data_IF_980314588103
#
_entry.id   IF_980314588103
#
_cell.length_a   1.000
_cell.length_b   1.000
_cell.length_c   1.000
_cell.angle_alpha   90.00
_cell.angle_beta   90.00
_cell.angle_gamma   90.00
#
_symmetry.space_group_name_H-M   'P 1'
#
loop_
_entity.id
_entity.type
_entity.pdbx_description
1 polymer ?
#
# COMPACT_ATOMS: atom_id res chain seq x y z
N UNK A 1 -1.41 16.81 -1.33
CA UNK A 1 -0.61 15.91 -0.36
C UNK A 1 -0.99 14.20 -0.46
N UNK A 2 0.00 13.82 -0.11
CA UNK A 2 0.12 12.20 0.08
C UNK A 2 -0.35 11.93 1.55
N UNK A 3 -1.56 10.91 1.74
CA UNK A 3 -1.87 10.36 2.74
C UNK A 3 -0.41 9.22 3.76
N UNK A 4 0.67 9.36 3.00
CA UNK A 4 1.59 8.12 2.99
C UNK A 4 2.88 8.49 2.25
N UNK A 5 3.68 8.26 2.82
CA UNK A 5 5.32 8.26 2.81
C UNK A 5 5.83 6.79 2.64
N UNK A 6 6.72 6.39 2.18
CA UNK A 6 7.29 5.10 1.84
C UNK A 6 8.49 5.57 2.87
N UNK A 7 8.65 5.26 4.00
CA UNK A 7 10.01 4.89 4.26
C UNK A 7 10.30 3.50 4.39
N UNK A 8 11.86 4.21 3.98
CA UNK A 8 12.54 2.49 4.16
C UNK A 8 13.18 2.59 5.79
N UNK A 9 13.67 1.37 6.47
CA UNK A 9 13.26 0.84 7.70
C UNK A 9 15.27 1.18 7.76
N UNK A 10 16.03 2.18 8.78
CA UNK A 10 17.26 2.08 8.73
C UNK A 10 18.29 1.16 8.98
N UNK A 11 17.27 -0.12 8.96
CA UNK A 11 18.52 -1.52 9.08
C UNK A 11 18.33 -1.87 7.78
N UNK A 12 17.91 -1.52 6.31
CA UNK A 12 18.23 -2.43 4.96
C UNK A 12 19.37 -2.01 4.87
N UNK A 13 20.25 -2.93 4.52
CA UNK A 13 21.77 -3.36 3.75
C UNK A 13 21.73 -2.71 2.36
N UNK A 14 20.51 -2.32 1.63
CA UNK A 14 20.90 -1.55 0.09
C UNK A 14 19.32 -0.61 0.41
N UNK A 15 19.39 0.84 1.14
CA UNK A 15 18.48 1.70 1.10
C UNK A 15 17.91 1.84 -0.24
N UNK A 16 18.68 1.51 -1.48
CA UNK A 16 18.50 2.35 -2.59
C UNK A 16 17.16 1.34 -3.69
N UNK A 17 17.47 0.20 -3.41
CA UNK A 17 16.77 -1.24 -3.89
C UNK A 17 15.67 -1.55 -2.99
N UNK A 18 15.46 -1.05 -2.14
CA UNK A 18 14.50 -1.47 -0.98
C UNK A 18 13.52 -0.15 -1.15
N UNK A 19 13.75 0.88 -1.36
CA UNK A 19 13.06 1.93 -1.93
C UNK A 19 12.15 1.93 -3.53
N UNK A 20 13.30 1.51 -4.44
CA UNK A 20 12.84 0.94 -5.58
C UNK A 20 11.85 0.05 -6.14
N UNK A 21 12.09 -0.74 -5.30
CA UNK A 21 11.35 -2.23 -4.63
C UNK A 21 10.09 -1.50 -3.91
N UNK A 22 9.75 -0.76 -2.46
CA UNK A 22 8.74 0.04 -2.37
C UNK A 22 7.92 0.34 -3.01
N UNK A 23 8.65 1.17 -4.15
CA UNK A 23 7.91 2.25 -5.48
C UNK A 23 7.03 1.10 -6.45
N UNK A 24 7.66 -0.07 -6.52
CA UNK A 24 6.87 -1.04 -7.61
C UNK A 24 5.79 -1.63 -7.20
N UNK A 25 6.33 -1.71 -5.85
CA UNK A 25 4.87 -3.04 -4.62
C UNK A 25 3.90 -1.56 -4.75
N UNK A 26 4.00 -0.74 -4.54
CA UNK A 26 3.57 0.28 -4.73
C UNK A 26 2.20 0.46 -5.78
N UNK A 27 3.29 0.70 -6.87
CA UNK A 27 2.53 0.74 -8.17
C UNK A 27 1.78 -0.60 -8.95
N UNK A 28 2.23 -1.77 -8.31
CA UNK A 28 1.57 -2.91 -8.03
C UNK A 28 -0.04 -2.60 -7.96
N UNK A 29 0.15 -2.63 -6.64
CA UNK A 29 -1.16 -2.81 -5.50
C UNK A 29 -2.10 -1.50 -6.49
N UNK A 30 -1.51 -0.49 -6.72
CA UNK A 30 -2.36 0.52 -7.50
C UNK A 30 -3.04 0.27 -8.88
N UNK A 31 -2.44 -0.62 -9.39
CA UNK A 31 -3.23 -1.39 -10.81
C UNK A 31 -4.12 -2.51 -10.44
N UNK A 32 -4.18 -2.87 -9.45
CA UNK A 32 -5.35 -4.01 -8.97
C UNK A 32 -6.41 -3.50 -7.69
N UNK A 33 -7.80 -4.01 -8.25
CA UNK A 33 -8.80 -3.89 -7.39
C UNK A 33 -8.62 -4.47 -6.33
N UNK A 34 -9.23 -3.91 -5.13
CA UNK A 34 -8.92 -4.86 -3.75
C UNK A 34 -9.93 -5.56 -3.58
N UNK A 35 -9.99 -7.01 -3.38
CA UNK A 35 -11.09 -8.45 -3.51
C UNK A 35 -11.87 -8.08 -1.67
N UNK A 36 -11.12 -7.55 -0.79
CA UNK A 36 -12.04 -7.35 0.36
C UNK A 36 -12.67 -6.66 0.67
N UNK A 37 -12.32 -5.54 0.00
CA UNK A 37 -13.13 -4.15 0.10
C UNK A 37 -13.72 -3.50 -1.21
N UNK A 38 -13.27 -4.11 -2.33
CA UNK A 38 -14.48 -4.02 -3.33
C UNK A 38 -14.15 -2.57 -4.05
N UNK A 39 -12.63 -1.64 -3.67
CA UNK A 39 -12.72 -0.73 -4.28
C UNK A 39 -12.02 -1.14 -5.94
N UNK A 40 -12.19 0.03 -6.35
CA UNK A 40 -11.71 -0.18 -7.91
C UNK A 40 -9.89 -0.02 -7.59
N UNK A 41 -9.63 -0.45 -8.87
CA UNK A 41 -8.04 -0.34 -9.21
C UNK A 41 -7.85 1.51 -9.40
N UNK A 42 -6.96 2.10 -8.79
CA UNK A 42 -5.99 3.06 -8.72
C UNK A 42 -6.64 4.23 -7.29
N UNK A 43 -7.51 3.38 -7.06
CA UNK A 43 -8.01 4.04 -5.63
C UNK A 43 -7.45 3.49 -4.25
N UNK A 44 -7.39 4.40 -3.05
CA UNK A 44 -7.25 3.74 -1.34
C UNK A 44 -8.45 2.45 -1.29
N UNK A 45 -7.83 1.56 -0.55
CA UNK A 45 -8.39 1.02 0.67
C UNK A 45 -9.43 1.57 1.75
N UNK A 46 -10.56 0.86 2.04
CA UNK A 46 -11.05 1.50 2.95
C UNK A 46 -11.16 0.39 4.49
N UNK A 47 -11.25 0.83 5.74
CA UNK A 47 -11.88 0.19 6.73
C UNK A 47 -12.81 1.02 7.48
N UNK A 48 -13.61 -0.10 8.33
CA UNK A 48 -14.90 0.38 9.09
C UNK A 48 -16.09 0.70 8.46
N UNK A 49 -17.43 0.39 9.22
CA UNK A 49 -19.00 0.46 8.61
C UNK A 49 -18.99 1.81 7.55
N UNK A 50 -19.80 1.55 6.91
CA UNK A 50 -20.76 2.62 5.53
C UNK A 50 -20.96 3.90 6.42
N UNK A 51 -20.52 5.00 5.98
CA UNK A 51 -20.11 6.14 6.47
C UNK A 51 -19.10 6.66 7.31
N UNK A 52 -18.72 5.97 7.86
CA UNK A 52 -17.17 6.25 9.08
C UNK A 52 -16.03 5.56 7.96
N UNK A 53 -16.14 4.98 6.55
CA UNK A 53 -14.74 4.35 6.25
C UNK A 53 -13.30 5.48 6.42
N UNK A 54 -12.44 4.34 6.71
CA UNK A 54 -11.22 5.03 7.05
C UNK A 54 -10.25 4.99 6.11
N UNK A 55 -9.50 5.86 5.22
CA UNK A 55 -8.40 5.59 4.50
C UNK A 55 -7.60 4.51 4.85
N UNK A 56 -7.00 3.03 4.21
CA UNK A 56 -6.01 2.45 4.52
C UNK A 56 -5.29 2.45 3.33
N UNK A 57 -3.87 2.15 3.15
CA UNK A 57 -2.94 2.22 1.70
C UNK A 57 -3.50 0.98 1.11
N UNK A 58 -3.53 -0.47 1.58
CA UNK A 58 -3.67 -1.76 0.82
C UNK A 58 -4.22 -2.72 1.67
N UNK A 59 -4.93 -3.17 1.79
CA UNK A 59 -5.14 -4.70 2.21
C UNK A 59 -4.28 -5.74 1.92
N UNK A 60 -3.96 -6.94 2.80
CA UNK A 60 -3.43 -7.49 2.34
C UNK A 60 -3.45 -8.30 1.04
N UNK A 61 -4.78 -8.78 0.97
CA UNK A 61 -5.25 -9.28 0.56
C UNK A 61 -4.92 -9.02 -1.44
N UNK A 62 -5.38 -7.38 -1.38
CA UNK A 62 -4.73 -6.98 -2.31
C UNK A 62 -3.23 -6.93 -2.92
N UNK A 63 -2.34 -6.78 -1.81
CA UNK A 63 -0.88 -6.98 -1.52
C UNK A 63 -0.75 -8.57 -2.30
N UNK A 64 -1.38 -9.09 -2.12
CA UNK A 64 -0.68 -11.29 -2.70
C UNK A 64 -1.33 -10.86 -3.53
N UNK A 65 -2.37 -10.26 -4.31
CA UNK A 65 -2.93 -10.37 -6.13
C UNK A 65 -1.99 -9.42 -6.32
N UNK A 66 -1.51 -8.40 -5.98
CA UNK A 66 -0.24 -7.72 -6.82
C UNK A 66 1.15 -8.41 -7.01
N UNK A 67 1.46 -9.53 -5.95
CA UNK A 67 2.66 -10.19 -6.47
C UNK A 67 3.30 -9.48 -5.18
N UNK A 68 3.16 -8.28 -4.79
CA UNK A 68 3.97 -7.80 -3.66
C UNK A 68 5.28 -8.72 -2.90
N UNK A 69 4.66 -9.78 -2.51
CA UNK A 69 5.86 -10.80 -2.00
C UNK A 69 6.90 -10.64 -2.76
N UNK A 70 6.80 -11.10 -3.77
CA UNK A 70 7.48 -11.60 -5.23
C UNK A 70 8.46 -10.52 -5.30
N UNK A 71 8.08 -9.11 -5.09
CA UNK A 71 8.83 -7.96 -5.15
C UNK A 71 9.18 -7.47 -4.27
N UNK A 72 9.43 -7.69 -3.37
CA UNK A 72 10.08 -7.42 -1.63
C UNK A 72 10.71 -8.38 -1.36
N UNK A 73 10.10 -9.43 -0.81
CA UNK A 73 11.63 -10.87 -0.73
C UNK A 73 12.85 -10.54 -0.99
N UNK A 74 13.07 -10.55 -2.33
CA UNK A 74 14.35 -10.00 -2.69
C UNK A 74 15.52 -9.03 -2.30
N UNK A 75 15.03 -8.04 -1.48
CA UNK A 75 15.33 -6.52 -1.14
C UNK A 75 15.26 -6.78 0.83
N UNK A 76 14.94 -8.17 1.33
CA UNK A 76 14.55 -8.61 2.51
C UNK A 76 13.74 -8.04 3.54
N UNK A 77 12.47 -7.59 2.24
CA UNK A 77 11.34 -7.20 3.00
C UNK A 77 10.05 -8.30 2.73
N UNK A 78 10.14 -8.69 4.08
CA UNK A 78 8.79 -10.25 4.18
C UNK A 78 7.54 -9.62 4.65
N UNK A 79 7.15 -8.48 4.90
CA UNK A 79 5.97 -8.07 5.41
C UNK A 79 5.90 -6.82 5.71
N UNK A 80 4.69 -6.24 4.88
CA UNK A 80 4.07 -4.85 4.87
C UNK A 80 2.55 -4.60 5.97
N UNK A 81 2.86 -3.69 6.41
CA UNK A 81 2.02 -3.13 7.30
C UNK A 81 1.41 -2.42 6.90
N UNK A 82 0.70 -1.96 5.69
CA UNK A 82 0.71 -1.10 4.59
C UNK A 82 -0.89 -0.45 4.99
N UNK A 83 -1.11 -1.72 5.78
CA UNK A 83 -2.58 -0.87 6.49
C UNK A 83 -2.49 -0.20 7.79
N UNK A 84 -1.27 -0.05 8.44
CA UNK A 84 -1.37 -0.05 9.63
C UNK A 84 -0.42 1.46 9.61
N UNK A 85 -0.73 2.57 8.61
CA UNK A 85 -0.20 4.03 8.66
C UNK A 85 -0.55 4.68 9.59
N UNK A 86 0.52 5.56 10.36
CA UNK A 86 0.04 6.12 11.56
C UNK A 86 -1.34 7.56 11.26
N UNK A 87 -2.06 7.13 10.33
CA UNK A 87 -3.28 8.40 10.16
C UNK A 87 -3.95 7.59 9.96
N UNK A 88 -5.44 8.34 10.61
CA UNK A 88 -6.92 7.62 10.31
C UNK A 88 -7.49 8.98 9.19
N UNK A 89 -7.58 8.71 8.45
CA UNK A 89 -8.46 10.20 7.41
C UNK A 89 -9.41 9.34 7.02
N UNK A 90 -10.69 10.00 6.88
CA UNK A 90 -11.95 10.05 6.46
C UNK A 90 -11.60 9.42 4.76
N UNK A 91 -12.27 8.48 4.43
CA UNK A 91 -12.25 8.26 2.95
C UNK A 91 -12.74 9.17 1.77
N UNK A 92 -12.14 9.44 1.07
CA UNK A 92 -12.57 10.83 -0.17
C UNK A 92 -12.11 10.35 -1.69
N UNK A 93 -12.46 8.89 -1.32
CA UNK A 93 -12.65 8.46 -2.90
C UNK A 93 -11.39 8.96 -3.71
N UNK A 94 -10.13 9.36 -3.26
CA UNK A 94 -8.93 9.71 -4.07
C UNK A 94 -8.25 8.69 -4.72
N UNK A 95 -8.00 9.50 -5.57
CA UNK A 95 -6.69 8.57 -6.52
C UNK A 95 -5.46 7.73 -5.52
N UNK A 96 -4.91 6.91 -5.63
CA UNK A 96 -3.10 6.52 -5.30
C UNK A 96 -2.68 6.79 -6.60
N UNK A 97 -1.79 8.03 -5.84
CA UNK A 97 -0.30 8.62 -6.98
C UNK A 97 0.35 7.64 -7.16
N UNK A 98 0.69 7.62 -8.51
CA UNK A 98 1.86 6.45 -8.78
C UNK A 98 3.09 7.57 -8.57
N UNK A 99 4.23 6.36 -8.42
CA UNK A 99 5.00 6.90 -7.38
C UNK A 99 6.70 6.15 -8.03
#
# INVERSE_FOLDING_TARGET
MDYFHLPVAATVEDPVGAKAALKRAWNACAQVPCPKCYVAKGQYCHNGPRGSWRVTRFHRPRQDDAGVPSILGPVGIHGLSWAKGKGSFPWDDRRIPTV
#
